data_IF_468909004796
#
_entry.id   IF_468909004796
#
_cell.length_a   1.000
_cell.length_b   1.000
_cell.length_c   1.000
_cell.angle_alpha   90.00
_cell.angle_beta   90.00
_cell.angle_gamma   90.00
#
_symmetry.space_group_name_H-M   'P 1'
#
loop_
_entity.id
_entity.type
_entity.pdbx_description
1 polymer ?
#
# COMPACT_ATOMS: atom_id res chain seq x y z
N UNK A 1 -6.17 57.77 -0.52
CA UNK A 1 -5.18 56.32 0.03
C UNK A 1 -5.06 56.44 1.34
N UNK A 2 -5.68 55.55 1.70
CA UNK A 2 -5.99 53.84 1.91
C UNK A 2 -6.97 53.21 2.82
N UNK A 3 -7.84 52.18 2.69
CA UNK A 3 -7.61 51.56 3.55
C UNK A 3 -7.28 50.38 4.52
N UNK A 4 -7.66 50.44 5.31
CA UNK A 4 -6.88 49.72 6.11
C UNK A 4 -7.89 48.16 6.93
N UNK A 5 -7.76 47.71 6.02
CA UNK A 5 -8.33 45.72 6.67
C UNK A 5 -6.72 45.25 7.12
N UNK A 6 -6.99 45.14 8.70
CA UNK A 6 -5.74 44.39 8.91
C UNK A 6 -6.54 42.33 9.06
N UNK A 7 -5.86 41.60 8.64
CA UNK A 7 -5.98 40.81 8.58
C UNK A 7 -6.19 39.56 9.66
N UNK A 8 -6.63 38.71 9.42
CA UNK A 8 -6.88 37.79 10.57
C UNK A 8 -5.71 36.53 11.13
N UNK A 9 -5.70 36.24 12.40
CA UNK A 9 -4.47 35.25 12.44
C UNK A 9 -4.86 33.71 12.20
N UNK A 10 -3.70 33.62 10.94
CA UNK A 10 -3.89 32.24 10.81
C UNK A 10 -3.53 31.17 12.02
N UNK A 11 -4.88 30.29 12.00
CA UNK A 11 -4.60 28.85 12.65
C UNK A 11 -3.70 28.26 11.95
N UNK A 12 -2.38 27.77 12.82
CA UNK A 12 -1.30 27.13 12.69
C UNK A 12 -1.81 26.28 13.61
N UNK A 13 -2.12 24.99 13.44
CA UNK A 13 -1.99 23.58 13.70
C UNK A 13 -0.77 23.01 13.64
N UNK A 14 -0.41 23.04 15.04
CA UNK A 14 0.39 22.13 15.33
C UNK A 14 -0.23 20.44 14.47
N UNK A 15 0.89 19.44 15.05
CA UNK A 15 1.14 18.12 14.64
C UNK A 15 1.15 17.74 13.17
N UNK A 16 1.92 16.93 12.90
CA UNK A 16 2.98 15.73 13.35
C UNK A 16 4.36 15.78 13.02
N UNK A 17 4.80 15.63 14.19
CA UNK A 17 6.11 14.81 14.01
C UNK A 17 6.04 14.03 13.08
N UNK A 18 6.62 14.18 11.98
CA UNK A 18 6.88 13.10 11.27
C UNK A 18 8.64 13.16 10.72
N UNK A 19 9.17 12.50 11.03
CA UNK A 19 10.85 12.42 11.74
C UNK A 19 11.18 12.40 10.11
N UNK A 20 12.05 12.86 9.08
CA UNK A 20 12.54 12.79 7.62
C UNK A 20 13.40 10.95 7.84
N UNK A 21 12.04 9.89 7.99
CA UNK A 21 12.21 9.06 7.37
C UNK A 21 11.95 8.56 5.83
N UNK A 22 13.19 8.74 5.64
CA UNK A 22 13.79 8.08 3.72
C UNK A 22 13.12 7.14 3.59
N UNK A 23 11.86 6.87 3.40
CA UNK A 23 11.09 6.35 2.64
C UNK A 23 11.46 6.03 1.19
N UNK A 24 11.98 5.06 0.96
CA UNK A 24 12.89 4.29 -0.44
C UNK A 24 11.16 4.54 -1.18
N UNK A 25 11.57 4.75 -2.78
CA UNK A 25 10.26 5.60 -3.68
C UNK A 25 9.81 3.83 -4.05
N UNK A 26 8.75 3.90 -4.71
CA UNK A 26 7.79 2.99 -5.19
C UNK A 26 8.35 3.00 -6.34
N UNK A 27 8.73 1.17 -6.40
CA UNK A 27 8.91 1.32 -7.94
C UNK A 27 8.22 1.02 -8.85
N UNK A 28 7.02 0.94 -8.89
CA UNK A 28 6.12 1.78 -9.67
C UNK A 28 5.85 3.34 -10.20
N UNK A 29 5.56 3.66 -9.17
CA UNK A 29 5.10 5.34 -9.09
C UNK A 29 6.00 6.62 -8.58
N UNK A 30 7.33 5.68 -8.29
CA UNK A 30 8.23 6.91 -7.34
C UNK A 30 7.51 7.62 -5.95
N UNK A 31 5.98 7.00 -5.28
CA UNK A 31 5.70 7.90 -4.14
C UNK A 31 6.14 7.40 -3.09
N UNK A 32 6.33 7.81 -2.53
CA UNK A 32 6.90 6.93 -0.89
C UNK A 32 5.88 5.88 -0.65
N UNK A 33 7.12 4.78 -0.51
CA UNK A 33 6.58 3.61 -0.35
C UNK A 33 6.32 3.17 1.12
N UNK A 34 5.64 2.51 1.70
CA UNK A 34 5.81 1.61 3.24
C UNK A 34 6.34 0.40 3.21
N UNK A 35 7.26 -0.13 2.41
CA UNK A 35 8.03 -1.51 2.58
C UNK A 35 7.35 -2.33 1.26
N UNK A 36 7.66 -3.49 1.46
CA UNK A 36 7.40 -4.97 0.62
C UNK A 36 5.31 -4.80 0.17
N UNK A 37 5.44 -4.71 -0.90
CA UNK A 37 3.97 -5.56 -0.87
C UNK A 37 3.91 -6.31 -2.54
N UNK A 38 3.39 -7.50 -2.23
CA UNK A 38 3.59 -8.40 -3.82
C UNK A 38 5.33 -8.60 -3.85
N UNK A 39 5.95 -8.66 -3.15
CA UNK A 39 7.90 -8.87 -3.02
C UNK A 39 8.09 -7.81 -3.63
N UNK A 40 7.34 -6.59 -3.93
CA UNK A 40 8.00 -5.45 -4.70
C UNK A 40 7.53 -4.19 -3.54
N UNK A 41 8.80 -3.27 -3.14
CA UNK A 41 8.69 -2.44 -2.70
C UNK A 41 7.89 -0.97 -3.41
N UNK A 42 7.06 -0.90 -3.15
CA UNK A 42 5.63 -0.01 -3.62
C UNK A 42 5.05 0.40 -2.62
N UNK A 43 3.87 1.67 -3.21
CA UNK A 43 3.43 2.05 -2.08
C UNK A 43 1.57 1.35 -2.23
N UNK A 44 1.39 1.90 -1.36
CA UNK A 44 -0.65 1.15 -0.65
C UNK A 44 -1.36 1.52 -2.11
N UNK A 45 -1.67 2.06 -2.67
CA UNK A 45 -2.40 2.42 -4.16
C UNK A 45 -2.00 1.55 -5.23
N UNK A 46 -0.83 1.43 -5.46
CA UNK A 46 -0.12 0.35 -5.92
C UNK A 46 -0.38 -1.01 -5.73
N UNK A 47 -0.14 -1.20 -4.83
CA UNK A 47 -0.62 -2.81 -4.13
C UNK A 47 -2.05 -3.08 -4.01
N UNK A 48 -3.11 -1.80 -3.53
CA UNK A 48 -4.88 -2.42 -3.49
C UNK A 48 -4.78 -2.22 -5.20
N UNK A 49 -4.35 -1.40 -6.24
CA UNK A 49 -4.76 -1.59 -8.24
C UNK A 49 -4.25 -2.85 -8.28
N UNK A 50 -3.27 -3.19 -8.24
CA UNK A 50 -1.95 -4.59 -8.33
C UNK A 50 -3.18 -5.96 -8.31
N UNK A 51 -3.77 -5.49 -6.89
CA UNK A 51 -4.46 -6.59 -6.05
C UNK A 51 -5.80 -7.11 -7.29
N UNK A 52 -6.55 -5.96 -7.25
CA UNK A 52 -8.07 -5.92 -7.41
C UNK A 52 -7.75 -5.72 -9.09
N UNK A 53 -6.53 -5.66 -9.40
CA UNK A 53 -6.79 -5.99 -11.32
C UNK A 53 -6.47 -7.59 -11.52
N UNK A 54 -6.20 -8.08 -10.85
CA UNK A 54 -5.54 -9.74 -10.79
C UNK A 54 -6.93 -10.35 -10.14
N UNK A 55 -7.12 -9.72 -9.22
CA UNK A 55 -8.54 -10.85 -8.71
C UNK A 55 -9.64 -10.69 -9.84
N UNK A 56 -10.02 -9.84 -10.66
CA UNK A 56 -10.66 -9.41 -11.11
C UNK A 56 -10.29 -9.72 -12.69
N UNK A 57 -9.05 -9.89 -12.92
CA UNK A 57 -8.52 -10.40 -14.13
C UNK A 57 -8.64 -9.57 -15.29
N UNK A 58 -8.61 -8.01 -14.58
CA UNK A 58 -8.51 -7.16 -15.86
C UNK A 58 -7.67 -6.74 -16.88
N UNK A 59 -8.22 -6.81 -17.94
CA UNK A 59 -7.56 -6.71 -18.91
C UNK A 59 -7.63 -5.02 -19.48
N UNK A 60 -6.37 -4.44 -19.54
CA UNK A 60 -6.46 -2.68 -19.63
C UNK A 60 -6.04 -2.30 -20.93
N UNK A 61 -6.44 -1.85 -21.50
CA UNK A 61 -5.73 -1.36 -23.12
C UNK A 61 -5.06 0.75 -23.13
N UNK A 62 -3.89 0.96 -23.26
CA UNK A 62 -3.65 1.86 -23.42
C UNK A 62 -4.33 2.95 -24.47
N UNK A 63 -5.39 4.01 -23.50
CA UNK A 63 -5.80 4.84 -24.33
C UNK A 63 -5.12 5.87 -24.72
N UNK A 64 -3.65 6.05 -24.60
CA UNK A 64 -2.92 6.97 -25.56
C UNK A 64 -2.41 5.99 -26.73
N UNK A 65 -2.54 4.83 -27.01
CA UNK A 65 -2.12 4.11 -27.99
C UNK A 65 -0.51 3.87 -27.78
N UNK A 66 0.40 4.48 -27.18
CA UNK A 66 1.72 4.80 -27.14
C UNK A 66 2.13 3.54 -26.05
N UNK A 67 1.57 2.91 -25.43
CA UNK A 67 2.10 1.51 -24.47
C UNK A 67 2.87 1.64 -23.88
N UNK A 68 3.68 2.62 -23.32
CA UNK A 68 4.64 3.29 -22.50
C UNK A 68 4.73 4.75 -21.84
N UNK A 69 3.45 5.06 -21.26
CA UNK A 69 2.89 5.97 -20.75
C UNK A 69 3.83 6.35 -19.66
N UNK A 70 4.59 7.54 -18.98
CA UNK A 70 4.92 7.40 -17.89
C UNK A 70 4.12 7.68 -16.60
N UNK A 71 4.31 6.36 -15.71
CA UNK A 71 3.88 6.18 -14.48
C UNK A 71 4.29 6.77 -13.05
N UNK A 72 5.56 7.14 -13.18
CA UNK A 72 6.48 7.45 -12.48
C UNK A 72 5.77 9.00 -11.67
N UNK A 73 5.32 9.87 -12.62
CA UNK A 73 5.52 10.92 -12.40
C UNK A 73 3.78 11.00 -12.33
N UNK A 74 3.14 11.58 -11.01
CA UNK A 74 1.16 12.07 -10.88
C UNK A 74 1.34 13.17 -11.47
N UNK A 75 0.58 13.14 -12.66
CA UNK A 75 -0.10 14.65 -12.98
C UNK A 75 -1.24 14.71 -12.41
N UNK A 76 -1.29 15.98 -11.85
CA UNK A 76 -2.52 16.88 -10.77
C UNK A 76 -3.88 16.70 -11.77
N UNK A 77 -4.89 16.07 -11.13
CA UNK A 77 -6.23 16.11 -11.92
C UNK A 77 -6.52 14.99 -13.19
N UNK A 78 -5.34 13.91 -13.40
CA UNK A 78 -5.06 12.89 -14.19
C UNK A 78 -5.14 11.86 -13.39
N UNK A 79 -5.66 10.51 -14.24
CA UNK A 79 -5.56 9.34 -13.45
C UNK A 79 -4.47 8.60 -14.18
N UNK A 80 -3.53 8.24 -13.51
CA UNK A 80 -2.14 7.32 -14.09
C UNK A 80 -2.95 6.28 -15.16
N UNK A 81 -2.41 6.00 -16.17
CA UNK A 81 -2.51 5.27 -17.22
C UNK A 81 -2.60 3.68 -17.36
N UNK A 82 -3.37 3.00 -16.68
CA UNK A 82 -3.90 1.68 -16.37
C UNK A 82 -3.09 0.35 -16.80
N UNK A 83 -3.35 0.49 -18.19
CA UNK A 83 -2.42 -0.38 -18.83
C UNK A 83 -0.82 -0.17 -18.21
N UNK A 84 0.03 0.83 -18.50
CA UNK A 84 1.01 0.97 -18.21
C UNK A 84 1.40 0.80 -16.77
N UNK A 85 0.49 1.14 -15.36
CA UNK A 85 0.64 1.07 -14.10
C UNK A 85 1.04 -0.54 -14.39
N UNK A 86 0.25 -1.52 -15.17
CA UNK A 86 -0.33 -2.71 -14.90
C UNK A 86 0.96 -3.36 -15.25
N UNK A 87 1.06 -2.84 -16.52
CA UNK A 87 2.28 -3.63 -17.41
C UNK A 87 3.84 -3.41 -16.24
N UNK A 88 4.08 -2.40 -16.03
CA UNK A 88 4.85 -2.21 -15.19
C UNK A 88 4.74 -2.59 -13.72
N UNK A 89 3.70 -2.86 -12.88
CA UNK A 89 3.88 -3.44 -11.82
C UNK A 89 4.07 -5.26 -12.05
N UNK A 90 3.56 -5.79 -13.05
CA UNK A 90 4.22 -7.11 -13.91
C UNK A 90 5.39 -7.39 -13.99
N UNK A 91 6.33 -6.19 -14.61
CA UNK A 91 7.75 -5.85 -15.13
C UNK A 91 8.50 -5.81 -14.03
N UNK A 92 8.15 -5.65 -12.98
CA UNK A 92 8.98 -5.69 -12.04
C UNK A 92 8.78 -6.88 -11.21
N UNK A 93 7.94 -7.48 -11.40
CA UNK A 93 7.68 -9.10 -10.33
C UNK A 93 6.58 -8.81 -9.55
N UNK A 94 6.02 -8.01 -9.53
CA UNK A 94 4.78 -8.30 -8.90
C UNK A 94 3.98 -9.19 -8.94
N UNK A 95 3.39 -10.05 -7.76
CA UNK A 95 3.14 -11.52 -8.56
C UNK A 95 2.22 -11.70 -6.58
N UNK A 96 1.05 -12.26 -6.89
CA UNK A 96 -0.01 -12.65 -5.96
C UNK A 96 0.33 -13.96 -4.91
N UNK A 97 1.29 -14.75 -5.71
CA UNK A 97 1.70 -15.92 -5.00
C UNK A 97 0.35 -16.48 -3.71
N UNK A 98 -0.32 -17.69 -4.63
CA UNK A 98 -1.35 -18.48 -3.59
C UNK A 98 -0.37 -19.16 -2.55
N UNK A 99 0.88 -19.35 -2.56
CA UNK A 99 1.61 -20.17 -2.21
C UNK A 99 2.01 -19.91 -0.76
N UNK A 100 1.18 -20.98 0.36
CA UNK A 100 1.70 -22.00 1.44
C UNK A 100 3.23 -21.10 1.51
N UNK A 101 3.45 -20.67 2.88
CA UNK A 101 4.89 -20.01 3.19
C UNK A 101 6.04 -21.17 3.33
N UNK A 102 6.30 -21.17 1.98
CA UNK A 102 7.71 -21.42 1.94
C UNK A 102 8.59 -20.02 2.16
N UNK A 103 9.06 -19.34 2.89
CA UNK A 103 9.62 -17.83 3.11
C UNK A 103 10.62 -17.54 2.28
N UNK A 104 10.65 -16.48 1.19
CA UNK A 104 11.31 -16.02 0.04
C UNK A 104 12.73 -15.94 1.25
N UNK A 105 13.69 -16.68 1.00
CA UNK A 105 14.89 -16.46 1.86
C UNK A 105 15.59 -15.06 0.87
N UNK A 106 15.61 -14.00 1.72
CA UNK A 106 16.55 -12.91 1.39
C UNK A 106 17.88 -13.45 1.98
N UNK A 107 18.37 -13.94 1.43
CA UNK A 107 20.22 -13.67 1.01
C UNK A 107 20.59 -12.56 1.15
N UNK A 108 20.84 -11.79 1.80
CA UNK A 108 21.56 -10.77 2.24
C UNK A 108 22.73 -10.77 2.35
N UNK A 109 23.75 -11.19 1.96
CA UNK A 109 25.56 -11.35 2.09
C UNK A 109 25.76 -10.52 2.87
N UNK A 110 25.94 -11.05 4.14
CA UNK A 110 27.37 -10.67 5.09
C UNK A 110 26.60 -11.36 6.78
N UNK A 111 28.01 -12.08 7.52
CA UNK A 111 27.48 -13.23 8.14
C UNK A 111 26.76 -12.70 9.87
N UNK A 112 26.19 -13.35 10.23
CA UNK A 112 26.39 -13.65 11.68
C UNK A 112 24.63 -14.65 12.41
N UNK A 113 25.25 -15.78 12.78
CA UNK A 113 24.91 -17.10 12.97
C UNK A 113 24.08 -16.81 13.97
N UNK A 114 22.68 -16.60 14.37
CA UNK A 114 21.99 -17.21 15.78
C UNK A 114 20.78 -18.24 15.88
N UNK A 115 21.55 -19.12 16.02
CA UNK A 115 20.53 -20.42 16.03
C UNK A 115 19.61 -19.99 17.53
N UNK A 116 18.56 -20.48 17.25
CA UNK A 116 17.43 -20.95 18.05
C UNK A 116 16.12 -21.61 18.00
N UNK A 117 16.62 -23.50 17.70
CA UNK A 117 15.70 -24.19 17.80
C UNK A 117 14.17 -24.22 18.49
N UNK A 118 13.24 -25.21 18.48
CA UNK A 118 11.88 -24.81 18.37
C UNK A 118 11.47 -25.53 20.10
N UNK A 119 10.58 -25.08 20.78
CA UNK A 119 9.89 -25.67 22.03
C UNK A 119 8.14 -25.33 21.62
N UNK A 120 7.55 -26.36 21.21
CA UNK A 120 6.00 -25.89 21.80
C UNK A 120 5.55 -25.83 22.69
N UNK A 121 3.94 -25.82 23.10
CA UNK A 121 2.69 -25.42 23.68
C UNK A 121 3.01 -24.07 25.00
N UNK A 122 2.13 -23.52 24.51
CA UNK A 122 0.76 -23.20 25.30
C UNK A 122 -0.61 -22.46 24.31
N UNK A 123 -1.51 -22.85 24.33
CA UNK A 123 -2.54 -22.11 24.92
C UNK A 123 -3.51 -22.79 25.78
N UNK A 124 -4.22 -21.49 26.91
CA UNK A 124 -5.60 -21.37 26.43
C UNK A 124 -5.89 -19.73 27.06
N UNK A 125 -7.12 -19.56 26.29
CA UNK A 125 -7.99 -18.80 26.66
C UNK A 125 -7.78 -17.45 27.26
N UNK A 126 -8.35 -16.36 27.47
CA UNK A 126 -10.07 -16.46 27.47
C UNK A 126 -10.61 -14.68 26.72
N UNK A 127 -11.56 -15.07 25.85
CA UNK A 127 -12.46 -14.26 25.81
C UNK A 127 -12.57 -12.80 25.67
N UNK A 128 -13.10 -12.29 24.34
CA UNK A 128 -14.04 -11.32 24.14
C UNK A 128 -14.81 -11.29 22.79
N UNK A 129 -15.77 -12.45 23.43
CA UNK A 129 -16.87 -12.04 22.39
C UNK A 129 -18.09 -11.82 22.49
N UNK A 130 -18.56 -10.60 21.89
CA UNK A 130 -19.52 -9.65 22.02
C UNK A 130 -19.50 -8.02 21.17
N UNK A 131 -20.58 -7.95 20.68
CA UNK A 131 -21.62 -8.70 20.22
C UNK A 131 -22.11 -8.17 18.64
N UNK A 132 -22.46 -9.30 17.57
CA UNK A 132 -22.99 -8.61 16.59
C UNK A 132 -23.55 -10.02 16.39
N UNK A 133 -24.59 -9.55 16.92
CA UNK A 133 -25.84 -10.75 16.90
C UNK A 133 -27.49 -9.59 17.64
N UNK A 134 -26.77 -8.35 18.29
CA UNK A 134 -28.49 -7.87 18.59
C UNK A 134 -28.11 -6.51 17.46
N UNK A 135 -28.71 -6.76 16.01
CA UNK A 135 -28.98 -5.85 15.46
C UNK A 135 -30.20 -6.16 14.38
N UNK A 136 -30.36 -7.18 14.10
CA UNK A 136 -31.99 -7.87 13.14
C UNK A 136 -32.79 -7.72 13.66
N UNK A 137 -33.40 -7.66 15.09
CA UNK A 137 -34.70 -7.89 15.82
C UNK A 137 -35.09 -6.23 16.18
N UNK A 138 -34.77 -5.24 15.65
CA UNK A 138 -35.72 -4.20 15.38
C UNK A 138 -36.12 -3.25 14.49
N UNK A 139 -36.52 -3.97 13.27
CA UNK A 139 -37.30 -3.34 11.95
C UNK A 139 -38.65 -4.35 11.76
N UNK A 140 -39.06 -5.51 12.44
CA UNK A 140 -39.82 -5.70 12.47
C UNK A 140 -41.01 -6.06 13.83
N UNK A 141 -41.18 -4.86 14.83
CA UNK A 141 -41.77 -4.71 15.74
C UNK A 141 -42.24 -3.15 15.33
#
# INVERSE_FOLDING_TARGET
MSESIASSPGSSKSSSIFGESNHEPCLVCAQPARGLHFQVNSCRACAAFYRRSIKATIVYRCQRGTGNCDVTQKVVGKPMCRYCRMKKCKAIGMKLDNFESKFPSFKHENDQSMIFEPSTSHLPETDDDLDVKTAIEAIYL
#
